data_IF_696323337308
#
_entry.id   IF_696323337308
#
_cell.length_a   1.000
_cell.length_b   1.000
_cell.length_c   1.000
_cell.angle_alpha   90.00
_cell.angle_beta   90.00
_cell.angle_gamma   90.00
#
_symmetry.space_group_name_H-M   'P 1'
#
loop_
_entity.id
_entity.type
_entity.pdbx_description
1 polymer ?
#
# COMPACT_ATOMS: atom_id res chain seq x y z
N UNK A 1 -10.58 -1.89 -4.84
CA UNK A 1 -9.74 -0.82 -3.45
C UNK A 1 -8.52 0.52 -4.34
N UNK A 2 -8.89 1.64 -3.84
CA UNK A 2 -8.26 2.67 -4.23
C UNK A 2 -6.97 3.16 -3.24
N UNK A 3 -5.79 3.77 -3.80
CA UNK A 3 -4.76 4.06 -3.09
C UNK A 3 -4.86 5.93 -3.50
N UNK A 4 -5.21 6.68 -2.70
CA UNK A 4 -5.90 8.10 -2.92
C UNK A 4 -4.08 8.65 -2.63
N UNK A 5 -3.45 9.53 -3.15
CA UNK A 5 -2.66 10.66 -2.95
C UNK A 5 -2.31 11.78 -3.02
N UNK A 6 -3.19 12.47 -2.11
CA UNK A 6 -3.21 13.84 -2.33
C UNK A 6 -3.46 15.02 -1.18
N UNK A 7 -2.93 15.98 -1.02
CA UNK A 7 -2.39 16.80 -0.07
C UNK A 7 -2.30 18.50 -0.41
N UNK A 8 -3.75 18.91 0.40
CA UNK A 8 -4.70 18.74 1.93
C UNK A 8 -5.53 17.72 0.60
N UNK A 9 -6.79 17.79 1.46
CA UNK A 9 -7.79 16.72 1.10
C UNK A 9 -8.91 17.52 1.10
N UNK A 10 -9.81 18.45 -0.06
CA UNK A 10 -10.87 18.83 -0.23
C UNK A 10 -11.92 18.42 0.60
N UNK A 11 -12.98 18.93 0.67
CA UNK A 11 -14.28 18.10 0.81
C UNK A 11 -14.94 17.68 -0.05
N UNK A 12 -14.76 17.63 -1.46
CA UNK A 12 -14.96 16.59 -2.59
C UNK A 12 -14.37 15.33 -2.65
N UNK A 13 -12.94 15.46 -2.58
CA UNK A 13 -12.28 14.15 -1.97
C UNK A 13 -12.89 13.31 -1.04
N UNK A 14 -12.97 13.77 0.05
CA UNK A 14 -13.34 12.90 1.08
C UNK A 14 -15.04 12.59 0.95
N UNK A 15 -15.80 13.40 0.11
CA UNK A 15 -17.29 13.01 0.05
C UNK A 15 -17.20 11.93 -1.05
N UNK A 16 -16.25 11.98 -2.06
CA UNK A 16 -15.91 10.73 -2.70
C UNK A 16 -15.67 9.45 -2.68
N UNK A 17 -14.57 9.78 -1.67
CA UNK A 17 -13.75 8.45 -0.92
C UNK A 17 -14.53 7.49 0.38
N UNK A 18 -15.52 8.68 0.74
CA UNK A 18 -17.02 7.71 1.90
C UNK A 18 -17.62 7.62 0.79
N UNK A 19 -17.97 7.82 -0.77
CA UNK A 19 -19.12 7.12 -1.17
C UNK A 19 -18.73 5.61 -1.68
N UNK A 20 -17.44 5.83 -1.77
CA UNK A 20 -16.70 4.74 -2.60
C UNK A 20 -16.63 3.87 -1.35
N UNK A 21 -15.99 4.07 0.02
CA UNK A 21 -15.99 3.17 1.22
C UNK A 21 -17.10 2.95 1.33
N UNK A 22 -18.37 3.30 1.82
CA UNK A 22 -20.02 2.93 1.67
C UNK A 22 -20.12 2.02 0.73
N UNK A 23 -19.54 1.74 -0.54
CA UNK A 23 -19.87 0.61 -1.56
C UNK A 23 -18.86 -0.36 -1.30
N UNK A 24 -18.03 -0.72 0.00
CA UNK A 24 -17.30 -1.78 0.03
C UNK A 24 -16.25 -1.56 -0.87
N UNK A 25 -15.17 -0.70 -1.27
CA UNK A 25 -14.55 -0.12 -1.60
C UNK A 25 -12.67 0.30 -0.43
N UNK A 26 -11.93 -0.99 -0.61
CA UNK A 26 -11.31 -0.17 0.85
C UNK A 26 -10.36 1.31 0.37
N UNK A 27 -10.08 2.21 1.20
CA UNK A 27 -9.38 3.59 1.19
C UNK A 27 -8.42 3.35 1.54
N UNK A 28 -7.19 2.85 0.99
CA UNK A 28 -6.04 2.98 1.39
C UNK A 28 -4.79 3.75 1.13
N UNK A 29 -4.89 5.07 1.47
CA UNK A 29 -3.97 6.29 1.32
C UNK A 29 -2.60 5.90 1.32
N UNK A 30 -1.42 5.85 0.49
CA UNK A 30 0.05 5.90 0.59
C UNK A 30 0.34 6.64 1.68
N UNK A 31 0.56 6.31 3.28
CA UNK A 31 0.77 6.86 4.76
C UNK A 31 1.94 6.12 4.79
N UNK A 32 3.21 7.08 4.96
CA UNK A 32 4.41 6.25 6.04
C UNK A 32 4.13 6.03 7.25
N UNK A 33 4.49 4.68 7.80
CA UNK A 33 4.65 4.55 8.61
C UNK A 33 6.27 4.88 8.87
N UNK A 34 6.53 5.49 10.15
CA UNK A 34 7.65 5.47 10.47
C UNK A 34 8.09 4.64 11.99
N UNK A 35 7.47 4.18 12.17
CA UNK A 35 7.43 3.17 13.64
C UNK A 35 8.36 2.08 13.39
N UNK A 36 8.88 2.07 12.23
CA UNK A 36 9.62 0.99 11.75
C UNK A 36 11.20 1.56 11.30
N UNK A 37 10.95 2.88 11.77
CA UNK A 37 12.85 3.41 11.33
C UNK A 37 12.92 2.89 10.28
N UNK A 38 12.56 3.43 9.07
CA UNK A 38 12.76 3.10 7.83
C UNK A 38 14.42 4.32 7.62
N UNK A 39 15.40 3.57 6.70
CA UNK A 39 16.50 3.96 6.58
C UNK A 39 16.51 5.11 5.49
N UNK A 40 15.85 4.04 4.74
CA UNK A 40 16.08 4.68 3.04
C UNK A 40 14.33 4.94 2.79
N UNK A 41 14.15 5.69 1.49
CA UNK A 41 12.96 5.87 1.17
C UNK A 41 12.23 4.52 0.98
N UNK A 42 13.26 3.67 -0.17
CA UNK A 42 12.89 2.45 -0.51
C UNK A 42 12.57 1.61 0.35
N UNK A 43 12.64 1.47 1.54
CA UNK A 43 11.76 0.93 2.98
C UNK A 43 10.44 1.66 3.00
N UNK A 44 10.38 2.92 3.20
CA UNK A 44 8.77 3.81 3.22
C UNK A 44 8.17 3.00 1.98
N UNK A 45 8.64 2.99 1.01
CA UNK A 45 7.76 2.51 -0.57
C UNK A 45 7.20 0.83 -0.32
N UNK A 46 8.20 0.15 0.55
CA UNK A 46 7.67 -1.12 0.21
C UNK A 46 6.82 -1.47 1.72
N UNK A 47 6.96 -0.78 3.05
CA UNK A 47 6.11 -0.85 3.65
C UNK A 47 4.94 -0.51 3.34
N UNK A 48 4.51 0.51 2.11
CA UNK A 48 2.98 0.77 1.63
C UNK A 48 2.76 -0.23 0.98
N UNK A 49 3.82 -0.13 -0.14
CA UNK A 49 3.54 -1.96 -1.16
C UNK A 49 3.31 -2.95 -0.45
N UNK A 50 3.72 -3.38 1.08
CA UNK A 50 3.41 -4.75 1.27
C UNK A 50 2.29 -4.57 2.36
N UNK A 51 1.34 -3.63 1.96
CA UNK A 51 -0.16 -3.58 3.00
C UNK A 51 -0.99 -3.21 2.06
N UNK A 52 -0.63 -2.58 0.45
CA UNK A 52 -1.17 -2.54 -0.50
C UNK A 52 -1.20 -4.50 -0.99
N UNK A 53 -0.31 -4.96 -1.03
CA UNK A 53 0.09 -6.30 -1.32
C UNK A 53 -1.33 -7.02 -0.51
N UNK A 54 -1.02 -7.09 0.70
CA UNK A 54 -1.67 -8.16 2.04
C UNK A 54 -3.15 -8.03 1.29
N UNK A 55 -3.95 -7.04 0.72
CA UNK A 55 -5.08 -6.76 1.12
C UNK A 55 -5.92 -7.43 -0.11
N UNK A 56 -4.80 -7.69 -1.12
CA UNK A 56 -5.18 -7.92 -2.23
C UNK A 56 -4.72 -9.54 -2.70
N UNK A 57 -3.95 -10.04 -1.95
CA UNK A 57 -3.36 -11.53 -2.22
C UNK A 57 -3.92 -12.38 -1.16
N UNK A 58 -4.44 -13.46 -1.53
CA UNK A 58 -5.32 -14.96 -0.63
C UNK A 58 -4.45 -14.94 0.58
N UNK A 59 -4.43 -14.86 1.79
CA UNK A 59 -3.62 -15.23 3.27
C UNK A 59 -3.01 -16.79 3.12
N UNK A 60 -3.55 -17.22 1.78
CA UNK A 60 -2.94 -18.69 1.89
C UNK A 60 -1.37 -18.53 0.75
N UNK A 61 -1.48 -17.52 0.12
CA UNK A 61 -0.37 -17.55 -0.80
C UNK A 61 0.45 -16.22 -0.34
N UNK A 62 0.35 -15.24 0.50
CA UNK A 62 0.89 -14.49 1.24
C UNK A 62 2.33 -14.01 2.07
N UNK A 63 2.65 -15.48 2.38
CA UNK A 63 3.73 -15.25 2.70
C UNK A 63 5.10 -15.46 1.96
N UNK A 64 5.10 -16.28 0.92
CA UNK A 64 5.87 -16.20 -0.12
C UNK A 64 5.76 -14.39 -1.17
N UNK A 65 4.53 -14.06 -1.67
CA UNK A 65 4.51 -13.27 -2.38
C UNK A 65 5.12 -11.56 -1.60
N UNK A 66 4.99 -11.94 0.04
CA UNK A 66 5.40 -10.40 1.04
C UNK A 66 6.55 -10.74 1.05
N UNK A 67 7.29 -12.18 1.09
CA UNK A 67 8.69 -12.49 1.37
C UNK A 67 9.53 -11.65 0.01
N UNK A 68 9.05 -11.98 -1.15
CA UNK A 68 9.87 -11.37 -2.78
C UNK A 68 9.29 -9.59 -2.67
N UNK A 69 8.61 -9.10 -2.16
CA UNK A 69 8.29 -7.52 -1.73
C UNK A 69 9.54 -7.58 -1.14
N UNK A 70 9.79 -8.04 0.19
CA UNK A 70 10.32 -7.35 1.00
C UNK A 70 12.24 -8.04 0.73
N UNK A 71 12.33 -8.89 -0.42
CA UNK A 71 13.55 -8.67 -0.93
C UNK A 71 14.35 -7.75 -2.10
N UNK A 72 13.48 -6.64 -2.31
CA UNK A 72 13.61 -5.43 -2.69
C UNK A 72 13.76 -5.66 -4.46
N UNK A 73 14.21 -4.22 -5.04
CA UNK A 73 14.22 -4.53 -6.60
C UNK A 73 14.85 -5.28 -7.49
N UNK A 74 16.01 -6.12 -6.84
CA UNK A 74 17.03 -6.69 -7.39
C UNK A 74 16.63 -8.53 -8.01
N UNK A 75 14.87 -8.66 -7.57
CA UNK A 75 13.94 -10.06 -8.25
C UNK A 75 13.29 -9.14 -9.47
N UNK A 76 12.94 -8.47 -9.59
CA UNK A 76 12.34 -8.06 -10.46
C UNK A 76 13.18 -7.14 -12.05
N UNK A 77 14.19 -6.97 -12.35
CA UNK A 77 15.16 -7.23 -13.06
C UNK A 77 15.09 -8.89 -13.36
N UNK A 78 14.57 -9.33 -14.23
CA UNK A 78 14.51 -10.67 -14.63
C UNK A 78 16.23 -11.13 -15.24
N UNK A 79 16.53 -12.31 -14.86
CA UNK A 79 16.82 -13.66 -15.41
C UNK A 79 15.97 -14.76 -15.05
#
# INVERSE_FOLDING_TARGET
>A
MLVPREMPLSTIHLENMLALSRMGVAMVPPMPAFYNHPETVDDIVHHVVARVAGSIWPRTSSRQALARIAAGPEFFSGE
#
